data_IF_896304937069
#
_entry.id   IF_896304937069
#
_cell.length_a   1.000
_cell.length_b   1.000
_cell.length_c   1.000
_cell.angle_alpha   90.00
_cell.angle_beta   90.00
_cell.angle_gamma   90.00
#
_symmetry.space_group_name_H-M   'P 1'
#
loop_
_entity.id
_entity.type
_entity.pdbx_description
1 polymer ?
#
# COMPACT_ATOMS: atom_id res chain seq x y z
N UNK A 1 13.06 37.42 18.60
CA UNK A 1 12.74 38.85 18.15
C UNK A 1 13.05 38.54 16.49
N UNK A 2 12.24 38.86 15.59
CA UNK A 2 11.98 39.07 14.49
C UNK A 2 13.32 40.11 13.84
N UNK A 3 13.79 39.47 13.65
CA UNK A 3 15.02 39.90 12.54
C UNK A 3 14.30 40.91 11.35
N UNK A 4 14.86 42.32 11.56
CA UNK A 4 14.24 42.97 11.16
C UNK A 4 14.26 43.74 10.02
N UNK A 5 15.66 43.19 9.04
CA UNK A 5 15.16 42.64 7.92
C UNK A 5 14.29 41.56 7.42
N UNK A 6 13.48 40.45 7.90
CA UNK A 6 12.97 40.26 7.54
C UNK A 6 10.86 40.63 7.29
N UNK A 7 11.18 41.73 8.68
CA UNK A 7 10.22 42.78 8.51
C UNK A 7 10.18 43.63 7.16
N UNK A 8 11.49 44.05 6.54
CA UNK A 8 11.89 44.87 5.77
C UNK A 8 11.16 44.42 4.41
N UNK A 9 11.88 42.90 4.21
CA UNK A 9 11.20 41.93 2.87
C UNK A 9 9.83 42.00 2.90
N UNK A 10 9.57 41.67 3.93
CA UNK A 10 8.18 41.48 3.85
C UNK A 10 7.27 42.63 3.80
N UNK A 11 7.73 43.80 3.83
CA UNK A 11 7.09 45.14 3.51
C UNK A 11 7.09 45.71 1.89
N UNK A 12 8.80 45.46 1.75
CA UNK A 12 8.80 45.68 0.27
C UNK A 12 8.64 44.70 -0.77
N UNK A 13 7.75 43.77 -0.71
CA UNK A 13 7.10 42.05 -1.35
C UNK A 13 8.07 41.61 -1.98
N UNK A 14 9.70 41.41 -1.28
CA UNK A 14 11.05 40.86 -1.41
C UNK A 14 10.68 39.02 -1.20
N UNK A 15 9.58 39.16 -0.18
CA UNK A 15 8.87 37.49 0.65
C UNK A 15 7.98 37.03 0.21
N UNK A 16 7.37 36.77 -0.68
CA UNK A 16 5.69 36.40 -0.94
C UNK A 16 5.48 35.33 0.63
N UNK A 17 4.29 35.73 1.30
CA UNK A 17 3.86 35.68 2.81
C UNK A 17 3.70 33.64 2.61
N UNK A 18 3.31 33.59 1.09
CA UNK A 18 2.73 32.36 0.66
C UNK A 18 4.15 31.35 0.55
N UNK A 19 5.11 32.17 -0.51
CA UNK A 19 6.83 30.81 0.00
C UNK A 19 7.24 30.87 1.51
N UNK A 20 6.86 31.76 2.32
CA UNK A 20 7.09 31.49 3.89
C UNK A 20 6.24 30.20 4.71
N UNK A 21 4.80 30.49 3.97
CA UNK A 21 3.79 29.30 4.64
C UNK A 21 4.86 27.87 3.98
N UNK A 22 4.81 27.97 2.63
CA UNK A 22 5.50 26.79 2.13
C UNK A 22 6.50 26.07 2.44
N UNK A 23 7.86 27.10 2.96
CA UNK A 23 8.71 26.53 3.46
C UNK A 23 8.62 26.19 4.87
N UNK A 24 7.56 26.03 5.78
CA UNK A 24 7.46 26.03 6.83
C UNK A 24 6.70 24.58 6.90
N UNK A 25 5.93 24.00 5.77
CA UNK A 25 5.27 22.77 5.51
C UNK A 25 6.13 21.73 5.13
N UNK A 26 7.38 22.02 4.51
CA UNK A 26 8.66 20.94 4.09
C UNK A 26 9.13 20.18 5.37
N UNK A 27 8.61 20.08 6.68
CA UNK A 27 8.53 18.72 7.26
C UNK A 27 8.19 17.35 6.52
N UNK A 28 9.27 17.01 6.15
CA UNK A 28 9.07 15.82 5.43
C UNK A 28 8.77 14.60 6.61
N UNK A 29 7.79 14.39 6.84
CA UNK A 29 7.15 13.66 7.73
C UNK A 29 7.34 11.75 6.69
N UNK A 30 9.10 11.49 6.72
CA UNK A 30 9.02 10.24 6.46
C UNK A 30 8.58 8.82 7.51
N UNK A 31 7.39 8.52 7.34
CA UNK A 31 7.06 7.41 8.20
C UNK A 31 8.04 6.50 8.45
N UNK A 32 8.64 6.64 9.86
CA UNK A 32 9.91 5.95 10.32
C UNK A 32 9.43 3.92 9.80
N UNK A 33 10.32 3.73 9.33
CA UNK A 33 10.03 2.19 8.61
C UNK A 33 9.89 1.72 10.06
N UNK A 34 8.74 0.79 10.51
CA UNK A 34 9.13 -0.42 11.90
C UNK A 34 10.10 -0.68 11.63
N UNK A 35 11.08 -0.38 12.92
CA UNK A 35 12.20 -0.96 13.30
C UNK A 35 11.93 -2.63 13.81
N UNK A 36 10.83 -2.83 14.27
CA UNK A 36 10.41 -4.20 15.30
C UNK A 36 10.87 -5.49 14.33
N UNK A 37 10.86 -6.26 15.13
CA UNK A 37 11.03 -7.91 14.86
C UNK A 37 9.84 -8.61 14.48
N UNK A 38 9.06 -8.15 13.72
CA UNK A 38 8.16 -8.39 13.02
C UNK A 38 8.79 -9.05 11.71
N UNK A 39 8.05 -10.26 11.16
CA UNK A 39 7.94 -10.60 9.79
C UNK A 39 8.48 -9.65 8.61
N UNK A 40 9.37 -9.74 7.76
CA UNK A 40 9.72 -8.08 6.67
C UNK A 40 8.13 -8.17 6.08
N UNK A 41 7.45 -8.42 6.22
CA UNK A 41 5.87 -9.11 5.41
C UNK A 41 5.26 -8.17 5.65
N UNK A 42 4.86 -8.29 7.33
CA UNK A 42 3.91 -7.56 7.82
C UNK A 42 4.36 -6.35 8.56
N UNK A 43 5.99 -5.51 8.49
CA UNK A 43 6.46 -4.78 9.02
C UNK A 43 6.16 -3.75 7.33
N UNK A 44 6.54 -4.14 6.30
CA UNK A 44 6.34 -3.73 4.63
C UNK A 44 5.01 -2.90 4.73
N UNK A 45 3.89 -3.85 4.81
CA UNK A 45 2.37 -3.91 4.67
C UNK A 45 2.00 -2.68 5.87
N UNK A 46 2.48 -2.69 6.86
CA UNK A 46 2.25 -1.73 7.86
C UNK A 46 2.77 -0.60 7.61
N UNK A 47 4.02 -0.35 6.95
CA UNK A 47 5.00 1.15 6.48
C UNK A 47 4.24 1.84 5.08
N UNK A 48 3.47 0.15 4.27
CA UNK A 48 2.87 0.78 3.07
C UNK A 48 1.33 1.40 3.60
N UNK A 49 0.63 0.82 4.39
CA UNK A 49 -0.57 1.33 4.77
C UNK A 49 -0.36 2.68 5.59
N UNK A 50 0.33 2.91 6.18
CA UNK A 50 0.84 4.29 6.73
C UNK A 50 0.90 5.46 5.89
N UNK A 51 1.84 4.97 4.90
CA UNK A 51 2.09 6.00 3.56
C UNK A 51 1.15 6.19 2.69
N UNK A 52 0.18 5.26 2.23
CA UNK A 52 -0.85 5.69 1.44
C UNK A 52 -2.05 6.61 2.91
N UNK A 53 -1.94 6.36 4.19
CA UNK A 53 -3.32 7.40 4.81
C UNK A 53 -2.63 8.54 4.77
N UNK A 54 -1.01 8.64 4.59
CA UNK A 54 -0.46 10.20 4.84
C UNK A 54 -0.71 10.77 3.29
N UNK A 55 -0.47 9.95 2.43
CA UNK A 55 -0.72 10.59 0.92
C UNK A 55 -2.31 10.90 0.50
N UNK A 56 -3.41 10.28 1.45
CA UNK A 56 -4.60 10.50 0.98
C UNK A 56 -4.79 11.86 1.82
N UNK A 57 -4.34 11.79 3.16
CA UNK A 57 -4.59 13.14 4.19
C UNK A 57 -4.27 14.40 3.29
N UNK A 58 -2.75 14.07 2.95
CA UNK A 58 -2.52 15.43 2.75
C UNK A 58 -2.45 15.71 0.89
N UNK A 59 -2.83 14.45 0.52
CA UNK A 59 -3.89 14.82 -1.46
C UNK A 59 -5.22 15.70 -0.92
N UNK A 60 -5.89 15.32 0.23
CA UNK A 60 -6.86 16.21 0.40
C UNK A 60 -7.29 17.30 1.01
N UNK A 61 -6.10 17.79 1.87
CA UNK A 61 -5.71 18.75 1.98
C UNK A 61 -5.41 19.86 0.96
N UNK A 62 -4.80 18.96 0.04
CA UNK A 62 -4.09 20.37 -1.48
C UNK A 62 -5.35 19.84 -1.99
N UNK A 63 -6.20 18.99 -2.21
CA UNK A 63 -7.67 19.10 -3.12
C UNK A 63 -7.91 20.67 -2.17
N UNK A 64 -8.14 20.55 -0.74
CA UNK A 64 -9.24 21.81 -0.32
C UNK A 64 -8.53 23.31 -0.37
N UNK A 65 -7.58 23.19 -0.33
CA UNK A 65 -6.62 24.46 -0.72
C UNK A 65 -6.69 24.61 -2.47
N UNK A 66 -6.62 23.81 -3.15
CA UNK A 66 -7.09 24.03 -4.88
C UNK A 66 -8.16 24.57 -5.01
N UNK A 67 -9.51 24.02 -4.53
CA UNK A 67 -10.72 24.29 -4.71
C UNK A 67 -11.11 25.60 -4.06
N UNK A 68 -10.31 26.08 -2.91
CA UNK A 68 -10.60 27.51 -2.31
C UNK A 68 -9.36 28.85 -3.81
N UNK A 69 -8.81 28.20 -4.18
CA UNK A 69 -7.83 29.31 -5.44
C UNK A 69 -9.38 28.96 -6.76
N UNK A 70 -9.29 27.85 -6.71
CA UNK A 70 -10.14 28.05 -8.25
C UNK A 70 -11.73 29.00 -7.54
N UNK A 71 -11.85 28.85 -6.49
CA UNK A 71 -13.07 29.68 -6.20
C UNK A 71 -13.01 31.17 -6.34
N UNK A 72 -11.89 31.39 -5.59
CA UNK A 72 -11.03 32.83 -5.79
C UNK A 72 -10.85 33.16 -7.35
N UNK A 73 -10.04 32.28 -8.07
CA UNK A 73 -9.50 32.46 -9.17
C UNK A 73 -10.70 32.26 -10.32
N UNK A 74 -11.61 31.52 -10.23
CA UNK A 74 -13.46 31.82 -11.04
C UNK A 74 -12.22 30.94 -12.51
N UNK A 75 -11.40 30.69 -12.50
CA UNK A 75 -10.44 30.27 -13.86
C UNK A 75 -10.97 28.74 -14.01
N UNK A 76 -11.27 28.40 -15.57
CA UNK A 76 -11.90 26.98 -15.51
C UNK A 76 -10.59 26.65 -15.39
N UNK A 77 -9.96 26.23 -15.57
CA UNK A 77 -8.71 25.45 -15.40
C UNK A 77 -8.11 24.35 -14.65
N UNK A 78 -8.39 25.78 -12.92
CA UNK A 78 -7.81 25.43 -11.67
C UNK A 78 -9.15 24.29 -11.32
N UNK A 79 -10.46 24.65 -11.81
CA UNK A 79 -11.02 22.82 -11.42
C UNK A 79 -10.83 21.83 -12.52
N UNK A 80 -10.22 21.90 -13.43
CA UNK A 80 -9.52 20.87 -14.38
C UNK A 80 -8.10 20.08 -13.75
N UNK A 81 -7.75 21.32 -12.55
CA UNK A 81 -6.14 20.66 -11.86
C UNK A 81 -6.80 20.34 -11.19
N UNK A 82 -7.67 20.51 -9.87
CA UNK A 82 -7.96 20.06 -8.80
C UNK A 82 -8.85 18.56 -9.06
N UNK A 83 -9.63 18.59 -10.21
CA UNK A 83 -10.71 16.99 -10.96
C UNK A 83 -8.98 15.65 -11.06
N UNK A 84 -8.25 16.73 -11.57
CA UNK A 84 -7.03 15.54 -11.88
C UNK A 84 -6.13 15.23 -10.93
N UNK A 85 -6.29 15.92 -9.70
CA UNK A 85 -5.88 15.72 -8.22
C UNK A 85 -6.59 14.99 -7.47
N UNK A 86 -7.85 15.05 -7.85
CA UNK A 86 -8.80 14.51 -6.92
C UNK A 86 -8.97 12.66 -7.36
N UNK A 87 -8.59 12.75 -9.16
CA UNK A 87 -8.37 11.03 -9.63
C UNK A 87 -6.87 10.68 -8.95
N UNK A 88 -6.09 11.46 -8.66
CA UNK A 88 -4.70 10.81 -8.28
C UNK A 88 -5.19 10.26 -6.82
N UNK A 89 -5.78 10.76 -5.78
CA UNK A 89 -6.07 11.26 -4.71
C UNK A 89 -6.97 9.42 -4.55
N UNK A 90 -8.11 9.87 -5.34
CA UNK A 90 -8.75 8.02 -5.49
C UNK A 90 -8.02 6.86 -5.98
N UNK A 91 -7.28 7.13 -6.84
CA UNK A 91 -6.07 5.72 -7.62
C UNK A 91 -5.13 5.73 -6.03
N UNK A 92 -4.83 6.40 -5.65
CA UNK A 92 -3.93 6.36 -4.39
C UNK A 92 -4.90 5.27 -2.93
N UNK A 93 -6.53 5.76 -3.02
CA UNK A 93 -6.98 5.15 -2.33
C UNK A 93 -7.42 3.76 -2.62
N UNK A 94 -7.34 3.17 -3.59
CA UNK A 94 -7.65 2.25 -4.49
C UNK A 94 -6.53 1.08 -4.09
N UNK A 95 -5.15 1.58 -4.64
CA UNK A 95 -4.19 0.75 -4.07
C UNK A 95 -4.29 0.64 -2.78
N UNK A 96 -4.64 1.41 -1.65
CA UNK A 96 -5.06 0.94 -0.18
C UNK A 96 -5.80 -0.25 -0.20
N UNK A 97 -6.87 -0.63 -0.81
CA UNK A 97 -7.66 -1.45 -0.91
C UNK A 97 -7.06 -2.88 -1.64
N UNK A 98 -6.47 -2.47 -2.98
CA UNK A 98 -5.56 -3.49 -3.36
C UNK A 98 -4.52 -3.89 -2.34
N UNK A 99 -3.83 -3.34 -1.29
CA UNK A 99 -2.79 -3.53 -0.62
C UNK A 99 -3.36 -4.85 0.82
N UNK A 100 -4.77 -4.37 0.89
CA UNK A 100 -5.32 -5.30 1.78
C UNK A 100 -6.02 -6.45 1.17
N UNK A 101 -6.20 -6.55 -0.22
CA UNK A 101 -6.55 -7.96 -0.57
C UNK A 101 -5.22 -8.98 -0.79
N UNK A 102 -4.13 -7.87 -1.60
CA UNK A 102 -2.35 -8.87 -1.49
C UNK A 102 -2.19 -9.64 -0.03
N UNK A 103 -2.57 -9.05 0.97
CA UNK A 103 -2.10 -9.22 2.39
C UNK A 103 -3.01 -10.32 2.52
N UNK A 104 -4.10 -10.60 2.22
CA UNK A 104 -5.24 -11.12 2.70
C UNK A 104 -4.97 -12.71 1.64
N UNK A 105 -4.66 -12.42 0.36
CA UNK A 105 -4.11 -13.13 -0.38
C UNK A 105 -2.67 -14.62 0.37
N UNK A 106 -1.61 -13.58 0.50
CA UNK A 106 -0.73 -13.36 0.82
C UNK A 106 -0.59 -14.78 2.62
N UNK A 107 -1.77 -14.20 3.14
CA UNK A 107 -2.11 -14.94 4.38
C UNK A 107 -2.99 -16.08 4.22
N UNK A 108 -3.53 -16.15 3.25
CA UNK A 108 -4.95 -17.22 3.00
C UNK A 108 -3.96 -18.28 2.26
N UNK A 109 -2.61 -18.20 1.89
CA UNK A 109 -1.71 -19.76 0.72
C UNK A 109 -1.98 -20.45 2.10
N UNK A 110 -2.92 -21.59 1.92
CA UNK A 110 -2.29 -22.77 2.65
C UNK A 110 -1.57 -23.31 2.42
N UNK A 111 -0.87 -23.89 3.19
CA UNK A 111 0.08 -25.28 2.68
C UNK A 111 -0.77 -26.33 2.34
N UNK A 112 -1.58 -26.00 1.16
CA UNK A 112 -2.16 -27.35 0.51
C UNK A 112 -1.08 -28.45 -0.66
N UNK A 113 0.12 -27.66 -0.14
CA UNK A 113 1.24 -29.01 -0.43
C UNK A 113 0.41 -30.17 0.40
N UNK A 114 0.78 -31.52 -0.18
CA UNK A 114 0.13 -32.74 0.76
C UNK A 114 1.14 -32.56 1.22
N UNK A 115 1.25 -32.95 2.72
CA UNK A 115 2.56 -33.22 3.65
C UNK A 115 2.66 -34.57 3.65
N UNK A 116 1.94 -35.45 2.92
CA UNK A 116 2.09 -36.87 3.12
C UNK A 116 2.59 -37.21 1.50
N UNK A 117 3.69 -37.33 0.42
CA UNK A 117 3.58 -38.02 -0.36
C UNK A 117 3.51 -39.77 0.04
N UNK A 118 2.39 -40.42 0.32
CA UNK A 118 2.27 -41.77 0.15
C UNK A 118 3.07 -42.62 -0.36
N UNK A 119 3.73 -42.26 -0.89
CA UNK A 119 4.27 -43.60 -2.09
C UNK A 119 4.17 -44.64 -1.84
N UNK A 120 3.23 -45.57 -2.37
CA UNK A 120 3.33 -46.79 -1.98
C UNK A 120 4.00 -47.95 -2.86
N UNK A 121 4.88 -47.77 -2.53
CA UNK A 121 6.15 -48.24 -3.48
C UNK A 121 5.99 -49.72 -2.59
N UNK A 122 6.21 -50.78 -3.38
CA UNK A 122 5.74 -51.85 -2.89
C UNK A 122 7.35 -52.59 -3.24
N UNK A 123 8.00 -53.08 -1.91
CA UNK A 123 9.39 -53.49 -2.35
C UNK A 123 9.51 -54.90 -1.76
N UNK A 124 8.88 -55.24 -3.11
CA UNK A 124 8.90 -57.25 -2.64
C UNK A 124 8.97 -57.74 -4.53
N UNK A 125 9.21 -58.94 -4.67
CA UNK A 125 9.38 -59.40 -5.95
C UNK A 125 8.21 -58.81 -7.03
N UNK A 126 8.30 -58.75 -8.14
CA UNK A 126 6.84 -58.91 -9.29
C UNK A 126 5.87 -59.90 -9.09
N UNK A 127 6.50 -61.37 -8.51
CA UNK A 127 5.69 -62.37 -8.97
C UNK A 127 4.33 -62.27 -7.25
N UNK A 128 5.07 -61.51 -5.80
CA UNK A 128 3.85 -61.09 -4.70
C UNK A 128 3.12 -60.16 -4.90
N UNK A 129 3.36 -58.94 -5.95
CA UNK A 129 2.39 -58.01 -6.75
C UNK A 129 1.28 -58.51 -7.40
N UNK A 130 2.04 -59.55 -8.57
CA UNK A 130 0.97 -60.19 -9.32
C UNK A 130 -0.23 -60.91 -8.19
N UNK A 131 0.59 -61.89 -6.88
CA UNK A 131 -0.63 -62.31 -6.07
C UNK A 131 -1.91 -61.48 -5.60
N UNK A 132 -1.24 -60.53 -5.30
CA UNK A 132 -1.71 -59.32 -4.61
C UNK A 132 -2.92 -58.77 -5.25
N UNK A 133 -2.52 -58.40 -6.79
CA UNK A 133 -3.93 -58.03 -7.62
C UNK A 133 -5.01 -58.93 -7.74
N UNK A 134 -4.25 -60.35 -7.89
CA UNK A 134 -4.72 -61.66 -8.73
C UNK A 134 -5.95 -61.90 -6.81
N UNK A 135 -5.15 -61.54 -6.23
CA UNK A 135 -6.55 -62.35 -4.89
C UNK A 135 -7.56 -60.99 -4.78
N UNK A 136 -7.63 -59.74 -5.00
CA UNK A 136 -8.59 -58.86 -4.96
C UNK A 136 -9.92 -59.25 -6.19
N UNK A 137 -9.50 -59.33 -6.99
CA UNK A 137 -11.23 -60.44 -7.69
C UNK A 137 -11.25 -60.95 -7.52
N UNK A 138 -11.10 -61.89 -6.33
CA UNK A 138 -11.81 -63.61 -5.81
C UNK A 138 -12.98 -63.35 -4.87
N UNK A 139 -12.66 -61.87 -4.24
CA UNK A 139 -13.44 -61.60 -3.01
C UNK A 139 -14.23 -60.28 -3.50
N UNK A 140 -15.60 -60.71 -3.60
CA UNK A 140 -16.57 -59.66 -3.78
C UNK A 140 -17.70 -60.31 -3.91
N UNK A 141 -18.52 -60.12 -2.44
CA UNK A 141 -19.69 -60.29 -2.12
C UNK A 141 -20.87 -61.07 -3.85
#
# INVERSE_FOLDING_TARGET
MKDVANVIDEALGVIDPVEKELSVATHKTVVPRPTENLEDIDADYKYQRENFYNLIERGSDAIEGILEIAKESDHPRTYEVAGNLIKQVAEVAEKLGDLQEKMKRLKEVPNTAPKNVTNALFVGSTAELQRVLKGKSDDRP
#
